data_IF_326797489580
#
_entry.id   IF_326797489580
#
_cell.length_a   1.000
_cell.length_b   1.000
_cell.length_c   1.000
_cell.angle_alpha   90.00
_cell.angle_beta   90.00
_cell.angle_gamma   90.00
#
_symmetry.space_group_name_H-M   'P 1'
#
loop_
_entity.id
_entity.type
_entity.pdbx_description
1 polymer ?
#
# COMPACT_ATOMS: atom_id res chain seq x y z
N UNK A 1 9.96 -16.18 2.81
CA UNK A 1 9.19 -15.74 4.58
C UNK A 1 10.24 -14.68 4.98
N UNK A 2 9.53 -13.59 4.98
CA UNK A 2 10.15 -12.26 6.25
C UNK A 2 10.15 -12.41 7.58
N UNK A 3 11.29 -11.85 7.59
CA UNK A 3 11.52 -11.85 9.38
C UNK A 3 10.54 -10.39 9.35
N UNK A 4 10.93 -9.37 10.93
CA UNK A 4 10.30 -8.74 11.39
C UNK A 4 10.78 -7.65 10.34
N UNK A 5 10.34 -6.58 10.11
CA UNK A 5 10.42 -5.46 9.72
C UNK A 5 10.08 -4.02 10.64
N UNK A 6 10.62 -2.77 10.30
CA UNK A 6 10.30 -1.82 10.60
C UNK A 6 11.24 -0.91 9.87
N UNK A 7 9.89 0.27 9.03
CA UNK A 7 10.54 1.08 7.27
C UNK A 7 9.70 2.56 8.21
N UNK A 8 10.37 3.62 7.56
CA UNK A 8 10.12 4.80 7.39
C UNK A 8 10.40 5.44 5.80
N UNK A 9 9.25 6.13 5.54
CA UNK A 9 9.03 6.67 4.00
C UNK A 9 8.22 7.84 4.12
N UNK A 10 9.35 8.74 3.00
CA UNK A 10 8.33 10.03 2.31
C UNK A 10 8.37 10.48 1.56
N UNK A 11 6.94 10.94 1.66
CA UNK A 11 6.36 11.31 0.10
C UNK A 11 6.10 12.31 -0.12
N UNK A 12 6.53 12.60 -1.30
CA UNK A 12 6.36 14.35 -2.18
C UNK A 12 5.00 14.18 -2.91
N UNK A 13 3.87 15.01 -3.23
CA UNK A 13 3.95 15.32 -4.26
C UNK A 13 3.64 17.12 -4.63
N UNK A 14 4.27 17.57 -5.48
CA UNK A 14 4.40 18.85 -5.93
C UNK A 14 3.27 19.21 -6.54
N UNK A 15 2.87 21.10 -6.10
CA UNK A 15 1.80 21.27 -6.43
C UNK A 15 1.10 21.33 -8.18
N UNK A 16 -0.05 20.53 -7.84
CA UNK A 16 -0.76 20.43 -8.76
C UNK A 16 -2.19 21.24 -9.11
N UNK A 17 -2.27 21.87 -10.37
CA UNK A 17 -3.74 22.29 -10.62
C UNK A 17 -4.78 21.42 -10.68
N UNK A 18 -5.81 21.90 -10.41
CA UNK A 18 -7.03 21.53 -10.31
C UNK A 18 -7.44 21.68 -12.38
N UNK A 19 -8.67 20.89 -12.41
CA UNK A 19 -9.10 21.16 -13.73
C UNK A 19 -10.05 22.42 -13.85
N UNK A 20 -11.23 22.26 -13.36
CA UNK A 20 -12.51 22.86 -13.37
C UNK A 20 -12.49 23.63 -12.54
N UNK A 21 -11.73 24.14 -11.44
CA UNK A 21 -11.73 25.17 -10.58
C UNK A 21 -10.36 25.89 -10.41
N UNK A 22 -9.75 26.97 -9.60
CA UNK A 22 -9.25 27.93 -9.17
C UNK A 22 -8.22 27.18 -8.53
N UNK A 23 -6.87 27.64 -8.06
CA UNK A 23 -6.14 26.86 -7.36
C UNK A 23 -5.06 25.19 -7.72
N UNK A 24 -4.79 24.58 -6.49
CA UNK A 24 -4.23 23.24 -6.82
C UNK A 24 -4.50 22.47 -5.25
N UNK A 25 -3.31 21.56 -5.72
CA UNK A 25 -3.38 20.54 -4.78
C UNK A 25 -1.53 20.09 -4.59
N UNK A 26 -1.31 20.77 -2.93
CA UNK A 26 -0.20 19.87 -2.76
C UNK A 26 0.05 18.91 -1.71
N UNK A 27 1.00 17.69 -1.66
CA UNK A 27 0.68 16.83 -0.92
C UNK A 27 1.83 16.14 -0.32
N UNK A 28 1.95 16.07 0.81
CA UNK A 28 3.58 15.29 1.19
C UNK A 28 3.10 14.61 2.61
N UNK A 29 3.37 13.43 3.03
CA UNK A 29 3.46 12.43 3.69
C UNK A 29 4.69 12.04 4.04
N UNK A 30 4.53 11.90 5.76
CA UNK A 30 5.82 10.99 6.54
C UNK A 30 5.19 9.88 6.69
N UNK A 31 5.54 8.56 6.48
CA UNK A 31 5.09 7.14 6.39
C UNK A 31 6.24 5.93 8.15
N UNK A 32 5.48 5.39 8.62
CA UNK A 32 5.92 4.25 9.16
C UNK A 32 5.45 3.39 8.98
N UNK A 33 6.39 1.62 9.11
CA UNK A 33 5.68 0.78 9.06
C UNK A 33 6.05 -0.40 9.72
N UNK A 34 5.35 -1.39 10.64
CA UNK A 34 5.89 -2.33 11.71
C UNK A 34 5.75 -3.57 10.91
N UNK A 35 6.39 -4.67 10.67
CA UNK A 35 5.95 -5.98 11.06
C UNK A 35 6.46 -6.78 11.83
N UNK A 36 5.88 -7.49 12.71
CA UNK A 36 6.46 -7.95 14.04
C UNK A 36 6.14 -9.44 13.58
N UNK A 37 7.22 -10.54 13.91
CA UNK A 37 6.92 -11.47 13.35
C UNK A 37 6.11 -11.91 15.52
N UNK A 38 5.05 -12.91 15.40
CA UNK A 38 4.16 -13.20 16.86
C UNK A 38 5.35 -14.31 17.00
N UNK A 39 4.20 -15.20 15.95
CA UNK A 39 4.89 -16.83 16.05
C UNK A 39 5.31 -17.26 14.55
N UNK A 40 5.99 -18.68 14.50
CA UNK A 40 6.45 -19.33 13.26
C UNK A 40 6.37 -20.48 13.77
N UNK A 41 5.96 -21.35 12.83
CA UNK A 41 5.81 -23.15 13.46
C UNK A 41 7.41 -23.50 12.71
N UNK A 42 7.84 -24.38 13.38
CA UNK A 42 9.25 -25.12 12.28
C UNK A 42 8.56 -26.26 11.29
N UNK A 43 8.58 -25.95 10.10
CA UNK A 43 8.47 -26.81 9.30
C UNK A 43 8.35 -28.22 9.37
N UNK A 44 7.63 -28.93 8.73
CA UNK A 44 7.60 -30.19 9.37
C UNK A 44 8.25 -31.30 8.42
N UNK A 45 8.46 -32.35 8.00
CA UNK A 45 8.65 -33.38 7.29
C UNK A 45 8.48 -32.75 5.85
N UNK A 46 7.00 -32.54 5.65
CA UNK A 46 6.59 -32.08 4.50
C UNK A 46 6.70 -31.05 4.06
N UNK A 47 7.42 -30.59 4.74
CA UNK A 47 7.51 -28.55 4.90
C UNK A 47 6.66 -28.19 5.08
N UNK A 48 5.82 -28.46 5.50
CA UNK A 48 4.67 -27.37 6.38
C UNK A 48 4.78 -26.49 7.58
N UNK A 49 4.40 -25.00 6.81
CA UNK A 49 5.02 -23.95 8.27
C UNK A 49 3.60 -23.23 7.86
N UNK A 50 3.69 -22.44 9.10
CA UNK A 50 2.66 -21.45 9.86
C UNK A 50 3.47 -20.33 10.30
N UNK A 51 3.19 -18.84 10.31
CA UNK A 51 3.91 -17.91 10.50
C UNK A 51 2.44 -16.67 10.74
N UNK A 52 2.63 -16.01 11.73
CA UNK A 52 1.70 -15.10 11.97
C UNK A 52 2.37 -14.06 12.45
N UNK A 53 2.09 -12.67 12.22
CA UNK A 53 2.81 -11.69 12.56
C UNK A 53 2.02 -10.28 12.83
N UNK A 54 2.12 -9.55 13.41
CA UNK A 54 1.17 -8.23 14.10
C UNK A 54 1.72 -7.11 12.96
N UNK A 55 0.92 -6.50 12.09
CA UNK A 55 0.96 -5.04 10.65
C UNK A 55 1.03 -3.81 11.81
N UNK A 56 1.78 -2.90 12.13
CA UNK A 56 1.25 -1.63 12.12
C UNK A 56 1.73 -0.74 11.37
N UNK A 57 0.58 0.18 10.47
CA UNK A 57 0.93 1.78 9.55
C UNK A 57 0.42 2.57 10.56
N UNK A 58 1.59 3.52 10.16
CA UNK A 58 1.24 5.42 10.61
C UNK A 58 1.69 5.77 9.37
N UNK A 59 0.87 7.05 9.02
CA UNK A 59 1.05 8.27 8.30
C UNK A 59 0.25 9.26 8.78
N UNK A 60 1.12 10.20 8.63
CA UNK A 60 0.90 11.97 8.69
C UNK A 60 1.20 12.44 7.65
N UNK A 61 -0.20 13.27 7.23
CA UNK A 61 0.05 13.95 5.63
C UNK A 61 -0.24 15.26 5.85
N UNK A 62 0.31 16.41 5.27
CA UNK A 62 0.31 17.35 5.22
C UNK A 62 -0.21 17.72 3.63
N UNK A 63 -1.32 18.06 3.57
CA UNK A 63 -2.05 18.65 2.46
C UNK A 63 -2.93 20.01 2.65
N UNK A 64 -2.47 20.66 1.33
CA UNK A 64 -3.30 22.35 1.14
C UNK A 64 -4.03 21.85 -0.60
N UNK A 65 -5.08 22.20 -0.49
CA UNK A 65 -6.06 22.97 -1.43
C UNK A 65 -6.07 24.26 -1.46
N UNK A 66 -6.41 24.47 -2.75
CA UNK A 66 -6.13 26.49 -3.61
C UNK A 66 -8.07 26.79 -3.18
N UNK A 67 -8.54 26.11 -2.79
CA UNK A 67 -10.22 26.46 -2.43
C UNK A 67 -10.68 26.31 -0.89
N UNK A 68 -9.67 25.93 0.08
CA UNK A 68 -9.69 25.94 2.06
C UNK A 68 -8.83 26.51 1.83
N UNK A 69 -9.17 27.43 2.95
CA UNK A 69 -8.01 29.08 3.12
C UNK A 69 -7.47 27.49 4.48
N UNK A 70 -6.31 27.65 4.33
CA UNK A 70 -5.42 26.14 5.57
C UNK A 70 -4.87 24.49 4.76
N UNK A 71 -3.84 25.08 4.98
CA UNK A 71 -3.23 23.33 4.92
C UNK A 71 -4.04 21.93 6.47
N UNK A 72 -4.06 21.12 5.86
CA UNK A 72 -5.06 19.95 6.60
C UNK A 72 -3.75 18.81 7.09
N UNK A 73 -3.86 18.60 8.14
CA UNK A 73 -3.15 17.53 8.80
C UNK A 73 -3.94 16.67 9.08
N UNK A 74 -4.05 15.09 8.22
CA UNK A 74 -4.43 13.97 8.60
C UNK A 74 -3.54 12.86 9.09
N UNK A 75 -4.10 12.14 9.81
CA UNK A 75 -3.62 10.66 10.44
C UNK A 75 -4.46 9.75 9.42
N UNK A 76 -3.20 8.96 9.21
CA UNK A 76 -3.78 7.41 8.85
C UNK A 76 -2.89 6.67 9.90
N UNK A 77 -3.73 5.48 10.17
CA UNK A 77 -3.31 4.33 10.80
C UNK A 77 -3.70 3.19 11.31
N UNK A 78 -3.30 2.02 11.03
CA UNK A 78 -4.01 1.10 10.71
C UNK A 78 -3.01 -0.26 11.93
N UNK A 79 -3.65 -0.92 12.43
CA UNK A 79 -2.90 -2.02 13.34
C UNK A 79 -3.80 -3.27 12.72
N UNK A 80 -3.21 -4.41 12.47
CA UNK A 80 -3.70 -5.89 11.74
C UNK A 80 -2.71 -6.82 12.10
N UNK A 81 -3.57 -8.45 11.88
CA UNK A 81 -2.66 -9.42 11.58
C UNK A 81 -2.33 -9.77 10.74
N UNK A 82 -1.53 -10.66 10.06
CA UNK A 82 -1.01 -11.13 9.27
C UNK A 82 -0.54 -12.65 9.25
N UNK A 83 -1.02 -13.64 8.62
CA UNK A 83 -0.59 -14.85 8.41
C UNK A 83 -0.21 -15.61 6.87
N UNK A 84 0.64 -16.32 6.90
CA UNK A 84 1.46 -17.62 6.02
C UNK A 84 1.52 -18.63 6.47
N UNK A 85 0.76 -19.45 5.18
CA UNK A 85 0.66 -20.58 5.62
C UNK A 85 0.98 -21.49 4.37
N UNK A 86 1.96 -22.62 4.85
CA UNK A 86 2.42 -23.65 3.28
C UNK A 86 2.16 -24.72 3.91
N UNK A 87 1.52 -25.53 2.89
CA UNK A 87 1.19 -26.86 3.59
C UNK A 87 1.70 -27.89 3.03
N UNK A 88 3.44 -27.69 2.21
CA UNK A 88 4.28 -28.56 1.70
C UNK A 88 3.87 -28.96 0.62
N UNK A 89 2.89 -28.46 -0.43
CA UNK A 89 2.51 -28.41 -1.97
C UNK A 89 2.74 -27.11 -2.35
N UNK A 90 2.01 -26.90 -3.91
CA UNK A 90 2.56 -25.65 -4.61
C UNK A 90 1.78 -24.43 -3.80
N UNK A 91 0.90 -25.01 -2.71
CA UNK A 91 0.44 -23.62 -2.25
C UNK A 91 0.57 -22.63 -1.27
N UNK A 92 1.28 -21.63 -1.34
CA UNK A 92 1.19 -20.58 0.14
C UNK A 92 -0.24 -19.44 0.24
N UNK A 93 -0.84 -19.47 1.41
CA UNK A 93 -2.21 -18.42 1.44
C UNK A 93 -1.47 -17.36 2.83
N UNK A 94 -1.95 -16.43 2.03
CA UNK A 94 -1.56 -15.38 2.68
C UNK A 94 -2.77 -14.56 2.90
N UNK A 95 -3.06 -14.32 4.41
CA UNK A 95 -4.15 -13.80 5.10
C UNK A 95 -3.51 -12.59 5.49
N UNK A 96 -4.31 -11.47 5.83
CA UNK A 96 -4.50 -10.49 6.47
C UNK A 96 -5.69 -9.86 6.72
N UNK A 97 -6.13 -9.10 8.42
CA UNK A 97 -6.85 -8.30 8.73
C UNK A 97 -6.53 -7.02 9.27
N UNK A 98 -6.67 -5.66 9.14
CA UNK A 98 -6.57 -5.13 9.98
C UNK A 98 -8.00 -3.71 10.48
N UNK A 99 -7.45 -3.07 11.18
CA UNK A 99 -8.13 -1.93 11.77
C UNK A 99 -7.46 -0.75 11.45
N UNK A 100 -8.36 0.19 11.04
CA UNK A 100 -7.74 1.57 11.15
C UNK A 100 -8.03 2.71 11.35
N UNK A 101 -7.65 3.87 11.08
CA UNK A 101 -8.55 4.95 10.88
C UNK A 101 -7.53 6.00 9.51
N UNK A 102 -8.59 6.91 9.46
CA UNK A 102 -7.80 8.46 8.40
C UNK A 102 -8.87 9.18 8.53
N UNK A 103 -8.16 10.53 9.25
CA UNK A 103 -8.90 11.55 9.81
C UNK A 103 -8.21 12.99 9.79
N UNK A 104 -8.75 13.86 9.61
CA UNK A 104 -8.21 15.59 9.60
C UNK A 104 -8.24 15.25 11.35
N UNK A 105 -7.00 15.99 11.72
CA UNK A 105 -6.91 16.59 12.98
C UNK A 105 -8.63 17.06 13.78
N UNK A 106 -8.75 17.72 13.27
CA UNK A 106 -9.86 18.32 13.46
C UNK A 106 -11.49 17.33 14.01
N UNK A 107 -11.23 15.98 12.88
CA UNK A 107 -12.07 15.04 13.07
C UNK A 107 -11.71 14.26 14.87
N UNK A 108 -10.55 14.06 14.46
CA UNK A 108 -9.90 13.37 15.83
C UNK A 108 -10.59 13.87 17.61
N UNK A 109 -9.99 15.12 16.70
CA UNK A 109 -10.29 16.14 18.31
C UNK A 109 -11.83 16.11 18.82
N UNK A 110 -12.82 15.77 17.56
CA UNK A 110 -14.01 16.06 17.77
C UNK A 110 -14.61 14.26 18.39
N UNK A 111 -13.65 13.32 18.61
CA UNK A 111 -14.25 12.04 18.49
C UNK A 111 -15.10 11.16 17.51
N UNK A 112 -15.14 11.98 16.47
CA UNK A 112 -16.02 11.84 15.48
C UNK A 112 -15.61 10.79 14.26
N UNK A 113 -14.41 10.22 14.85
CA UNK A 113 -13.56 9.77 13.66
C UNK A 113 -14.41 7.62 14.04
N UNK A 114 -13.82 7.73 12.71
CA UNK A 114 -14.78 6.08 12.10
C UNK A 114 -13.58 5.24 11.66
N UNK A 115 -13.95 3.84 12.66
CA UNK A 115 -12.99 3.17 12.13
C UNK A 115 -12.85 2.66 10.79
N UNK A 116 -12.16 1.98 10.53
CA UNK A 116 -12.01 1.25 8.76
C UNK A 116 -11.50 -0.36 9.03
N UNK A 117 -12.48 -0.99 8.59
CA UNK A 117 -11.48 -2.49 8.38
C UNK A 117 -11.03 -2.76 7.00
N UNK A 118 -10.18 -3.86 6.94
CA UNK A 118 -9.62 -4.29 5.54
C UNK A 118 -8.98 -5.53 6.09
N UNK A 119 -9.02 -6.38 4.97
CA UNK A 119 -8.62 -7.91 4.71
C UNK A 119 -8.00 -8.39 3.62
N UNK A 120 -7.50 -9.18 2.99
CA UNK A 120 -7.42 -10.14 2.35
C UNK A 120 -7.22 -11.37 2.55
N UNK A 121 -8.03 -12.08 1.30
CA UNK A 121 -7.30 -13.97 1.16
C UNK A 121 -6.55 -14.01 0.39
N UNK A 122 -5.21 -14.49 0.07
CA UNK A 122 -4.88 -14.86 -1.66
C UNK A 122 -3.91 -16.23 -1.22
N UNK A 123 -4.38 -17.20 -2.13
CA UNK A 123 -3.94 -18.10 -2.59
C UNK A 123 -2.37 -18.08 -3.40
N UNK A 124 -1.09 -18.03 -3.33
CA UNK A 124 -0.63 -18.14 -4.55
C UNK A 124 -0.15 -19.66 -4.53
N UNK A 125 -0.11 -19.92 -6.37
CA UNK A 125 -0.22 -21.14 -6.86
C UNK A 125 1.16 -21.25 -7.61
N UNK A 126 2.15 -22.51 -6.88
CA UNK A 126 3.14 -22.45 -7.94
C UNK A 126 2.77 -23.21 -9.32
N UNK A 127 3.14 -22.35 -10.31
CA UNK A 127 2.15 -23.66 -11.54
C UNK A 127 3.82 -24.08 -12.16
N UNK A 128 4.84 -23.38 -11.99
CA UNK A 128 6.22 -24.09 -12.57
C UNK A 128 7.19 -23.41 -11.88
N UNK A 129 8.72 -23.59 -11.87
CA UNK A 129 9.87 -23.08 -11.38
C UNK A 129 10.17 -21.56 -11.58
N UNK A 130 9.23 -21.05 -12.65
CA UNK A 130 9.19 -19.90 -13.00
C UNK A 130 8.16 -18.81 -13.39
N UNK A 131 6.87 -19.37 -12.61
CA UNK A 131 5.34 -18.87 -12.83
C UNK A 131 4.67 -18.83 -11.04
N UNK A 132 4.06 -18.32 -10.95
CA UNK A 132 3.36 -18.50 -9.76
C UNK A 132 2.21 -17.96 -10.07
N UNK A 133 0.83 -18.45 -9.64
CA UNK A 133 -0.59 -17.55 -10.14
C UNK A 133 -0.89 -17.43 -9.03
N UNK A 134 -1.80 -16.43 -8.47
CA UNK A 134 -2.11 -15.54 -7.48
C UNK A 134 -3.78 -15.14 -7.65
N UNK A 135 -4.83 -15.53 -6.90
CA UNK A 135 -6.35 -15.31 -6.63
C UNK A 135 -6.33 -15.31 -5.00
N UNK A 136 -7.91 -14.15 -4.97
CA UNK A 136 -8.22 -14.92 -4.10
C UNK A 136 -9.61 -13.53 -3.65
N UNK A 137 -9.58 -12.78 -2.21
CA UNK A 137 -10.54 -11.33 -2.09
C UNK A 137 -9.41 -10.84 -1.25
N UNK A 138 -10.28 -9.50 -1.82
CA UNK A 138 -9.97 -8.56 -0.60
C UNK A 138 -10.88 -7.51 -0.39
N UNK A 139 -10.48 -7.18 1.18
CA UNK A 139 -12.04 -6.36 1.33
C UNK A 139 -11.13 -5.03 2.19
N UNK A 140 -11.83 -3.68 1.42
CA UNK A 140 -11.06 -2.69 1.28
C UNK A 140 -12.30 -1.63 1.71
N UNK A 141 -12.33 -0.53 2.40
CA UNK A 141 -12.95 0.91 2.50
C UNK A 141 -12.42 1.84 1.25
N UNK A 142 -11.25 1.75 0.41
CA UNK A 142 -10.74 2.74 -0.17
C UNK A 142 -12.10 3.09 -1.23
N UNK A 143 -13.16 2.24 -1.39
CA UNK A 143 -14.44 2.84 -2.49
C UNK A 143 -15.62 3.67 -1.83
N UNK A 144 -15.45 3.73 -0.36
CA UNK A 144 -15.90 4.50 0.52
C UNK A 144 -17.13 3.54 1.33
N UNK A 145 -17.17 1.99 0.78
CA UNK A 145 -18.11 1.30 1.38
C UNK A 145 -17.71 0.06 1.63
N UNK A 146 -17.17 -0.95 2.61
CA UNK A 146 -16.51 -2.35 2.52
C UNK A 146 -16.98 -2.99 1.19
N UNK A 147 -15.71 -2.95 0.39
CA UNK A 147 -16.68 -3.75 -0.85
C UNK A 147 -15.13 -5.38 -0.92
N UNK A 148 -16.04 -6.34 -1.41
CA UNK A 148 -15.23 -7.48 -1.71
C UNK A 148 -14.90 -7.57 -2.92
N UNK A 149 -13.37 -7.07 -3.19
CA UNK A 149 -12.52 -7.60 -4.70
C UNK A 149 -12.30 -8.44 -4.53
N UNK A 150 -12.19 -9.10 -6.15
CA UNK A 150 -11.41 -10.33 -6.71
C UNK A 150 -10.12 -10.32 -6.18
N UNK A 151 -9.10 -10.58 -6.13
CA UNK A 151 -7.88 -10.58 -6.36
C UNK A 151 -7.45 -11.71 -7.02
N UNK A 152 -6.42 -10.94 -8.26
CA UNK A 152 -6.08 -11.99 -9.68
C UNK A 152 -4.84 -11.99 -9.79
N UNK A 153 -3.68 -12.37 -10.35
CA UNK A 153 -2.18 -11.87 -10.57
C UNK A 153 -1.53 -13.32 -11.15
N UNK A 154 -0.30 -12.77 -11.46
CA UNK A 154 0.59 -13.28 -12.41
C UNK A 154 1.93 -12.76 -11.69
N UNK A 155 2.69 -13.64 -11.60
CA UNK A 155 4.40 -13.32 -11.22
C UNK A 155 4.79 -14.93 -11.78
N UNK A 156 6.22 -13.86 -12.64
CA UNK A 156 6.38 -14.52 -13.65
C UNK A 156 7.80 -14.39 -13.94
N UNK A 157 9.07 -14.99 -13.98
CA UNK A 157 10.44 -14.97 -14.47
C UNK A 157 10.46 -14.54 -15.67
N UNK A 158 10.82 -13.86 -16.67
CA UNK A 158 10.77 -13.96 -17.85
C UNK A 158 12.13 -13.94 -18.41
N UNK A 159 13.30 -13.70 -18.02
CA UNK A 159 14.58 -14.09 -17.78
C UNK A 159 15.04 -14.17 -16.65
N UNK A 160 16.35 -14.88 -16.52
CA UNK A 160 17.14 -14.40 -14.81
C UNK A 160 17.35 -12.94 -14.30
N UNK A 161 16.84 -11.87 -15.11
CA UNK A 161 17.45 -10.50 -14.59
C UNK A 161 16.18 -10.14 -14.56
N UNK A 162 14.77 -10.46 -15.46
CA UNK A 162 13.17 -9.39 -15.27
C UNK A 162 12.18 -10.84 -14.76
N UNK A 163 11.30 -10.20 -14.09
CA UNK A 163 10.24 -10.55 -13.37
C UNK A 163 9.22 -9.54 -13.80
N UNK A 164 8.23 -10.19 -14.50
CA UNK A 164 6.99 -9.57 -14.50
C UNK A 164 5.47 -10.20 -13.69
N UNK A 165 5.27 -9.20 -12.85
CA UNK A 165 4.29 -9.40 -12.06
C UNK A 165 3.29 -8.47 -12.08
N UNK A 166 2.00 -8.94 -12.17
CA UNK A 166 0.50 -8.29 -11.63
C UNK A 166 -0.42 -8.85 -10.65
N UNK A 167 -1.01 -8.33 -9.89
CA UNK A 167 -2.13 -8.52 -8.92
C UNK A 167 -3.15 -7.38 -8.75
N UNK A 168 -4.13 -7.82 -9.34
CA UNK A 168 -5.53 -6.98 -9.65
C UNK A 168 -6.13 -7.00 -8.98
N UNK A 169 -6.56 -5.91 -8.53
CA UNK A 169 -6.60 -4.30 -8.96
C UNK A 169 -5.37 -3.56 -8.52
N UNK A 170 -4.46 -4.21 -7.68
CA UNK A 170 -3.30 -3.68 -6.73
C UNK A 170 -2.20 -3.00 -7.65
N UNK A 171 -1.54 -3.46 -8.38
CA UNK A 171 -0.40 -3.26 -9.05
C UNK A 171 -0.18 -3.94 -10.29
N UNK A 172 0.69 -3.39 -11.69
CA UNK A 172 1.42 -4.11 -12.71
C UNK A 172 2.67 -3.69 -12.57
N UNK A 173 3.80 -4.71 -12.73
CA UNK A 173 5.06 -4.16 -12.49
C UNK A 173 5.69 -5.26 -13.42
N UNK A 174 7.42 -4.70 -14.58
CA UNK A 174 8.14 -4.99 -14.53
C UNK A 174 9.44 -4.94 -13.64
N UNK A 175 9.74 -6.27 -13.30
CA UNK A 175 10.93 -5.82 -12.07
C UNK A 175 12.38 -6.71 -12.61
N UNK A 176 13.38 -5.42 -12.71
CA UNK A 176 14.90 -6.05 -13.39
C UNK A 176 15.75 -6.07 -12.19
N UNK A 177 16.54 -7.23 -12.34
CA UNK A 177 17.51 -7.01 -11.02
C UNK A 177 18.57 -6.97 -12.03
N UNK A 178 19.32 -5.67 -11.21
CA UNK A 178 20.43 -5.18 -12.31
C UNK A 178 21.69 -6.27 -11.65
N UNK A 179 21.51 -6.06 -10.18
CA UNK A 179 23.18 -7.28 -9.18
C UNK A 179 22.35 -7.66 -8.02
N UNK A 180 22.82 -8.18 -7.29
CA UNK A 180 22.60 -8.93 -5.82
C UNK A 180 21.66 -7.79 -5.40
N UNK A 181 22.40 -6.64 -5.16
CA UNK A 181 22.20 -5.57 -4.00
C UNK A 181 20.67 -4.56 -5.38
N UNK A 182 21.01 -4.17 -6.08
CA UNK A 182 20.41 -3.33 -6.74
C UNK A 182 18.67 -3.94 -7.41
N UNK A 183 17.86 -3.13 -7.33
CA UNK A 183 16.38 -4.00 -8.70
C UNK A 183 15.52 -2.56 -8.67
N UNK A 184 15.80 -2.49 -10.10
CA UNK A 184 14.48 -1.50 -10.68
C UNK A 184 13.30 -2.37 -10.93
N UNK A 185 12.14 -1.18 -10.60
CA UNK A 185 11.02 -1.54 -11.15
C UNK A 185 10.01 -0.83 -11.96
N UNK A 186 9.43 -0.98 -12.92
CA UNK A 186 8.79 0.33 -13.68
C UNK A 186 7.35 -0.59 -12.99
N UNK A 187 6.17 0.21 -12.91
CA UNK A 187 4.90 -0.06 -12.41
C UNK A 187 3.90 0.93 -12.98
N UNK A 188 2.83 0.10 -12.99
CA UNK A 188 1.76 1.04 -12.48
C UNK A 188 0.44 0.36 -11.69
N UNK A 189 0.16 1.48 -10.93
CA UNK A 189 -0.87 1.10 -9.72
C UNK A 189 -1.63 2.23 -9.16
N UNK A 190 -3.04 1.94 -8.86
CA UNK A 190 -4.10 2.68 -7.94
C UNK A 190 -3.04 3.49 -7.13
N UNK A 191 -3.58 4.84 -7.32
CA UNK A 191 -2.88 5.39 -5.93
C UNK A 191 -4.19 6.48 -5.38
N UNK A 192 -4.02 7.07 -4.22
CA UNK A 192 -4.70 8.51 -3.96
C UNK A 192 -5.43 7.75 -2.67
N UNK A 193 -6.43 8.38 -1.56
CA UNK A 193 -6.63 8.53 -0.20
C UNK A 193 -7.75 8.82 0.24
N UNK A 194 -8.33 8.45 0.86
CA UNK A 194 -9.41 9.15 1.54
C UNK A 194 -9.14 9.17 2.68
N UNK A 195 -9.35 10.14 3.67
CA UNK A 195 -10.04 11.00 4.78
C UNK A 195 -11.30 11.39 5.04
N UNK A 196 -11.62 11.07 6.43
CA UNK A 196 -12.53 12.02 7.12
C UNK A 196 -12.06 13.62 7.57
N UNK A 197 -12.68 14.30 6.77
CA UNK A 197 -12.67 15.71 6.63
C UNK A 197 -13.74 16.50 7.75
N UNK A 198 -13.33 17.18 8.32
CA UNK A 198 -13.94 18.08 9.23
C UNK A 198 -14.63 19.48 8.60
N UNK A 199 -15.78 19.33 8.55
CA UNK A 199 -16.33 20.47 7.12
C UNK A 199 -16.16 21.85 7.30
N UNK A 200 -16.44 22.30 8.92
CA UNK A 200 -15.63 23.52 9.47
C UNK A 200 -16.07 24.88 8.75
N UNK A 201 -17.51 24.32 7.52
CA UNK A 201 -18.49 25.47 6.77
C UNK A 201 -17.38 25.91 5.72
N UNK A 202 -16.34 24.63 5.29
CA UNK A 202 -15.64 24.75 4.17
C UNK A 202 -16.84 24.44 2.55
N UNK A 203 -17.68 23.69 3.27
CA UNK A 203 -18.70 23.24 1.80
C UNK A 203 -19.93 23.62 2.28
N UNK A 204 -21.30 23.92 1.30
CA UNK A 204 -22.17 24.26 1.43
C UNK A 204 -23.21 23.15 1.92
N UNK A 205 -22.99 22.34 3.01
CA UNK A 205 -23.68 21.12 3.86
C UNK A 205 -23.90 21.20 5.01
N UNK A 206 -24.78 20.88 5.61
CA UNK A 206 -24.92 20.27 7.04
C UNK A 206 -24.22 19.66 8.03
N UNK A 207 -23.43 18.59 7.23
CA UNK A 207 -22.88 17.87 7.42
C UNK A 207 -21.19 18.27 8.31
N UNK A 208 -21.16 18.01 9.65
CA UNK A 208 -20.07 18.38 9.96
C UNK A 208 -18.52 17.59 9.83
N UNK A 209 -18.93 16.70 9.21
CA UNK A 209 -17.74 15.72 8.60
C UNK A 209 -18.37 15.52 7.18
N UNK A 210 -17.09 15.31 6.45
CA UNK A 210 -17.54 14.81 4.97
C UNK A 210 -16.27 13.99 4.73
N UNK A 211 -16.02 13.21 3.77
CA UNK A 211 -15.01 12.40 2.87
C UNK A 211 -14.52 12.79 2.17
N UNK A 212 -13.33 13.21 2.33
CA UNK A 212 -12.30 13.36 1.26
C UNK A 212 -11.62 12.21 0.79
N UNK A 213 -12.03 12.11 -0.86
CA UNK A 213 -11.40 10.68 -1.70
C UNK A 213 -10.55 11.36 -3.11
N UNK A 214 -9.69 10.80 -2.85
CA UNK A 214 -8.44 10.89 -3.91
C UNK A 214 -8.33 9.52 -4.54
N UNK A 215 -8.46 9.33 -6.40
CA UNK A 215 -8.67 8.65 -6.65
C UNK A 215 -7.69 8.80 -8.19
N UNK A 216 -6.62 7.83 -8.61
CA UNK A 216 -5.34 8.37 -9.14
C UNK A 216 -4.97 7.16 -9.34
N UNK A 217 -4.20 6.78 -10.67
CA UNK A 217 -3.21 5.68 -11.37
C UNK A 217 -1.63 6.41 -11.00
N UNK A 218 -1.17 6.02 -10.45
CA UNK A 218 0.51 6.63 -10.42
C UNK A 218 1.17 5.22 -11.17
N UNK A 219 1.99 6.09 -12.36
CA UNK A 219 3.12 5.09 -13.55
C UNK A 219 4.25 5.52 -13.23
N UNK A 220 5.26 4.69 -13.03
CA UNK A 220 6.81 5.51 -12.71
C UNK A 220 7.69 4.35 -12.19
N UNK A 221 8.61 4.49 -11.84
CA UNK A 221 9.95 3.53 -11.64
C UNK A 221 10.25 3.92 -9.90
N UNK A 222 10.18 2.64 -9.42
CA UNK A 222 11.73 2.18 -8.27
C UNK A 222 12.74 1.78 -8.54
N UNK A 223 13.14 2.29 -7.27
CA UNK A 223 14.27 1.58 -7.04
C UNK A 223 14.33 0.99 -5.68
N UNK A 224 15.35 -0.40 -5.64
CA UNK A 224 15.35 -1.23 -3.92
C UNK A 224 16.93 -1.26 -4.12
N UNK A 225 17.58 -0.84 -3.15
CA UNK A 225 18.94 -0.59 -2.89
C UNK A 225 19.38 -1.48 -1.26
N UNK A 226 19.89 -2.47 -1.69
CA UNK A 226 20.20 -3.24 -0.34
C UNK A 226 21.72 -2.74 0.13
N UNK A 227 21.28 -1.74 1.13
CA UNK A 227 22.77 -1.10 1.59
C UNK A 227 23.45 -2.03 2.61
N UNK A 228 22.68 -2.76 3.48
CA UNK A 228 23.05 -4.40 4.23
C UNK A 228 22.36 -5.57 4.34
N UNK A 229 22.57 -6.70 4.70
CA UNK A 229 21.92 -7.18 5.08
C UNK A 229 20.60 -7.50 5.66
N UNK A 230 20.76 -6.05 6.71
CA UNK A 230 19.18 -5.33 6.93
C UNK A 230 18.58 -4.34 6.44
N UNK A 231 19.49 -3.60 5.94
CA UNK A 231 19.17 -1.80 5.55
C UNK A 231 18.69 -2.16 4.23
N UNK A 232 17.52 -2.07 3.97
CA UNK A 232 17.04 -1.64 2.37
C UNK A 232 16.94 0.19 2.51
N UNK A 233 17.31 0.37 1.36
CA UNK A 233 17.24 1.89 0.80
C UNK A 233 15.61 1.75 -0.73
N UNK A 234 14.86 2.58 -0.69
CA UNK A 234 13.74 2.45 -1.70
C UNK A 234 13.27 3.80 -2.27
N UNK A 235 13.47 4.08 -3.30
CA UNK A 235 13.19 5.50 -4.20
C UNK A 235 12.15 5.32 -5.28
N UNK A 236 11.05 5.93 -4.86
CA UNK A 236 9.65 5.75 -6.91
C UNK A 236 9.91 7.28 -6.81
N UNK A 237 9.85 7.43 -7.94
CA UNK A 237 9.91 8.34 -8.96
C UNK A 237 8.74 7.97 -9.86
N UNK A 238 7.85 9.00 -10.29
CA UNK A 238 6.37 8.73 -11.50
C UNK A 238 5.45 10.21 -11.64
N UNK A 239 4.54 9.73 -12.20
CA UNK A 239 3.87 10.14 -12.56
C UNK A 239 1.89 9.65 -11.71
N UNK A 240 1.59 11.09 -11.57
CA UNK A 240 -0.50 10.67 -11.02
C UNK A 240 -0.97 11.30 -12.42
N UNK A 241 -1.88 9.88 -12.73
CA UNK A 241 -2.94 10.22 -14.12
C UNK A 241 -3.63 10.06 -13.55
N UNK A 242 -4.83 10.76 -14.13
CA UNK A 242 -6.57 10.66 -14.25
C UNK A 242 -7.02 11.26 -12.80
N UNK A 243 -6.74 11.45 -11.71
CA UNK A 243 -6.88 12.43 -10.32
C UNK A 243 -8.35 13.19 -10.62
N UNK A 244 -8.88 12.64 -9.69
CA UNK A 244 -10.13 12.87 -9.25
C UNK A 244 -10.60 13.37 -8.13
N UNK A 245 -10.48 14.44 -7.42
CA UNK A 245 -10.90 14.74 -6.11
C UNK A 245 -12.07 15.16 -5.20
N UNK A 246 -12.71 14.41 -4.81
CA UNK A 246 -14.52 14.31 -4.20
C UNK A 246 -14.52 13.97 -3.20
N UNK A 247 -15.48 15.36 -2.61
CA UNK A 247 -15.77 15.36 -1.16
C UNK A 247 -17.11 14.68 -1.32
N UNK A 248 -17.32 14.14 -0.30
CA UNK A 248 -18.81 13.34 0.13
C UNK A 248 -19.45 13.29 1.12
N UNK A 249 -20.44 13.74 1.72
CA UNK A 249 -21.03 13.61 2.79
C UNK A 249 -21.01 12.26 3.71
N UNK A 250 -21.08 12.04 4.93
CA UNK A 250 -20.48 10.83 5.32
C UNK A 250 -21.83 9.56 5.60
N UNK A 251 -23.07 10.19 5.14
CA UNK A 251 -23.85 8.96 5.41
C UNK A 251 -24.54 8.67 3.38
N UNK A 252 -24.10 9.39 2.91
CA UNK A 252 -24.39 9.33 1.50
C UNK A 252 -22.95 9.69 0.60
N UNK A 253 -22.47 8.48 0.34
CA UNK A 253 -21.08 8.53 -0.80
C UNK A 253 -21.27 8.75 -2.35
N UNK A 254 -22.79 8.92 -2.49
CA UNK A 254 -23.17 9.56 -3.93
C UNK A 254 -23.08 10.77 -4.04
N UNK A 255 -23.40 11.61 -3.06
CA UNK A 255 -23.70 12.76 -3.38
C UNK A 255 -22.52 13.47 -2.80
N UNK A 256 -22.04 13.89 -3.86
CA UNK A 256 -20.96 14.93 -4.03
C UNK A 256 -21.00 16.05 -3.37
N UNK A 257 -20.68 16.80 -2.86
CA UNK A 257 -20.83 18.26 -2.28
C UNK A 257 -19.89 19.20 -3.04
N UNK A 258 -18.53 18.17 -3.20
CA UNK A 258 -17.61 19.39 -4.09
C UNK A 258 -16.97 17.89 -4.87
N UNK A 259 -16.85 18.03 -5.88
CA UNK A 259 -15.71 17.31 -7.10
C UNK A 259 -15.01 18.20 -7.77
N UNK A 260 -13.49 17.74 -8.64
CA UNK A 260 -12.78 18.26 -9.58
C UNK A 260 -11.69 17.26 -9.87
N UNK A 261 -11.49 17.54 -11.34
CA UNK A 261 -10.23 16.86 -11.45
C UNK A 261 -8.95 17.48 -11.11
N UNK A 262 -7.82 16.50 -11.09
CA UNK A 262 -6.69 16.92 -10.99
C UNK A 262 -5.65 16.96 -12.09
N UNK A 263 -5.21 17.62 -12.25
CA UNK A 263 -4.20 18.07 -13.65
C UNK A 263 -2.82 16.44 -13.44
N UNK A 264 -2.43 16.15 -14.26
CA UNK A 264 -1.31 15.23 -14.12
C UNK A 264 -0.13 16.03 -13.31
N UNK A 265 0.71 15.08 -12.64
CA UNK A 265 2.17 15.53 -11.97
C UNK A 265 2.60 14.66 -11.23
N UNK A 266 3.97 14.99 -10.95
CA UNK A 266 4.83 14.21 -10.20
C UNK A 266 4.93 13.58 -9.10
N UNK A 267 5.24 12.59 -8.39
CA UNK A 267 5.63 11.79 -7.79
C UNK A 267 6.87 11.39 -6.94
N UNK A 268 6.99 12.28 -5.85
CA UNK A 268 8.38 11.20 -5.14
C UNK A 268 8.15 10.48 -3.67
N UNK A 269 9.09 9.47 -3.57
CA UNK A 269 9.00 8.66 -2.45
C UNK A 269 9.93 8.29 -2.25
N UNK A 270 10.44 8.17 -1.03
CA UNK A 270 12.16 7.75 -0.60
C UNK A 270 11.69 6.56 0.50
N UNK A 271 12.18 6.06 0.97
CA UNK A 271 12.41 5.00 2.22
C UNK A 271 13.31 4.47 2.87
N UNK A 272 13.12 3.94 3.89
CA UNK A 272 14.34 3.12 4.24
C UNK A 272 13.94 1.85 5.09
N UNK A 273 14.17 0.82 5.34
CA UNK A 273 13.87 -0.25 5.54
C UNK A 273 14.72 -0.97 6.43
N UNK A 274 14.43 -1.25 7.81
CA UNK A 274 15.87 -2.22 8.74
C UNK A 274 14.37 -3.62 8.95
N UNK A 275 15.15 -4.68 8.73
CA UNK A 275 14.71 -5.94 9.02
C UNK A 275 15.47 -6.73 10.21
N UNK A 276 14.64 -7.20 10.98
CA UNK A 276 15.44 -8.06 11.89
C UNK A 276 16.39 -9.12 11.75
N UNK A 277 16.81 -9.29 12.40
CA UNK A 277 18.02 -10.48 11.72
C UNK A 277 17.68 -11.66 12.60
N UNK A 278 17.66 -12.82 11.14
CA UNK A 278 16.54 -13.98 11.48
C UNK A 278 17.94 -14.71 12.15
N UNK A 279 17.20 -15.23 13.20
CA UNK A 279 17.73 -16.49 14.27
C UNK A 279 17.19 -17.92 13.65
N UNK A 280 17.31 -18.25 12.64
CA UNK A 280 16.52 -19.25 11.97
C UNK A 280 17.80 -19.67 10.67
N UNK A 281 17.48 -21.32 10.92
CA UNK A 281 18.72 -22.01 9.71
C UNK A 281 18.51 -21.61 8.33
N UNK A 282 19.80 -21.77 7.73
CA UNK A 282 19.52 -21.37 6.54
C UNK A 282 18.43 -22.62 5.54
N UNK A 283 17.09 -22.00 5.33
CA UNK A 283 16.49 -22.72 4.58
C UNK A 283 16.84 -22.68 3.23
N UNK A 284 17.62 -23.95 2.81
CA UNK A 284 18.24 -24.24 1.37
C UNK A 284 17.08 -23.66 0.50
N UNK A 285 18.07 -22.41 -0.59
CA UNK A 285 16.94 -22.03 -1.59
C UNK A 285 16.25 -22.74 -2.22
N UNK A 286 14.75 -22.56 -1.71
CA UNK A 286 13.66 -22.60 -2.11
C UNK A 286 13.79 -21.93 -3.55
N UNK A 287 13.91 -22.65 -4.89
CA UNK A 287 13.30 -21.93 -5.95
C UNK A 287 11.71 -21.26 -5.79
N UNK A 288 10.87 -21.24 -5.59
CA UNK A 288 9.76 -20.45 -5.06
C UNK A 288 10.03 -19.19 -4.01
N UNK A 289 11.01 -19.29 -3.43
CA UNK A 289 11.42 -17.88 -2.84
C UNK A 289 12.00 -16.89 -3.83
N UNK A 290 12.68 -17.53 -4.63
CA UNK A 290 13.11 -16.45 -5.87
C UNK A 290 12.22 -15.80 -6.24
N UNK A 291 10.94 -16.61 -7.02
CA UNK A 291 10.09 -16.30 -7.71
C UNK A 291 9.02 -15.06 -6.79
N UNK A 292 9.09 -15.17 -5.61
CA UNK A 292 7.93 -14.43 -3.99
C UNK A 292 8.72 -13.09 -3.91
N UNK A 293 10.27 -13.31 -3.59
CA UNK A 293 11.24 -12.90 -3.21
C UNK A 293 12.26 -11.98 -4.11
N UNK A 294 11.98 -11.11 -5.49
CA UNK A 294 12.64 -11.08 -6.51
C UNK A 294 13.87 -10.62 -6.14
N UNK A 295 14.39 -9.71 -5.00
CA UNK A 295 15.30 -9.20 -4.53
C UNK A 295 16.32 -9.71 -3.75
N UNK A 296 15.50 -11.50 -3.80
CA UNK A 296 16.62 -12.51 -2.97
C UNK A 296 16.43 -11.84 -1.55
N UNK A 297 16.99 -12.72 -0.44
CA UNK A 297 17.40 -12.69 0.93
C UNK A 297 18.54 -12.17 0.86
#
# INVERSE_FOLDING_TARGET
VSGGSIGVSYTLEPQRKFRDVGGGYKYSALGMNAKIPLFRSKPNESGRFFEASLHADFQTTSASFGFIDNTRNFLNGSFGLGAVAFNGGKNIMVMNAAIGLAADKGVIDKSNTRYRFSGAFIINHQHSSKTVYQYGVAFTYAYGKPLPLPVLGIRTKLSDNWIFSTLLPVEVSFINKLNAKTGLSFFIRPSGNRYQFDNRSNFNTQASTVFLQLREFQVGMGLNYKISKEFIFTADAGFLVGGQLKFTEQDDPKTSVFETGVKPGGIFKIGLRYRFPHKGGNMHGNKMNDVLNPLGN
#
